data_IF_531039804814
#
_entry.id   IF_531039804814
#
_cell.length_a   1.000
_cell.length_b   1.000
_cell.length_c   1.000
_cell.angle_alpha   90.00
_cell.angle_beta   90.00
_cell.angle_gamma   90.00
#
_symmetry.space_group_name_H-M   'P 1'
#
loop_
_entity.id
_entity.type
_entity.pdbx_description
1 polymer ?
#
# COMPACT_ATOMS: atom_id res chain seq x y z
N UNK A 1 12.31 6.06 16.22
CA UNK A 1 10.56 4.81 16.37
C UNK A 1 9.00 5.89 15.70
N UNK A 2 9.44 7.09 16.75
CA UNK A 2 7.94 7.84 16.53
C UNK A 2 7.87 7.89 14.95
N UNK A 3 9.11 8.93 14.28
CA UNK A 3 8.67 9.33 13.18
C UNK A 3 7.88 8.03 12.22
N UNK A 4 8.86 6.47 12.04
CA UNK A 4 8.38 5.40 11.84
C UNK A 4 7.07 4.42 11.60
N UNK A 5 6.41 5.26 12.81
CA UNK A 5 5.31 4.72 12.85
C UNK A 5 4.61 6.14 12.42
N UNK A 6 4.30 7.15 12.39
CA UNK A 6 3.66 8.07 11.78
C UNK A 6 3.41 8.00 10.19
N UNK A 7 4.78 7.71 9.37
CA UNK A 7 5.15 7.81 8.41
C UNK A 7 3.98 6.47 7.82
N UNK A 8 4.57 5.63 8.66
CA UNK A 8 4.12 4.05 8.14
C UNK A 8 2.30 4.06 8.37
N UNK A 9 1.95 4.73 9.56
CA UNK A 9 0.40 4.91 9.68
C UNK A 9 -0.30 5.78 8.61
N UNK A 10 0.11 7.14 7.91
CA UNK A 10 -0.18 7.48 7.06
C UNK A 10 -0.14 6.50 5.63
N UNK A 11 1.18 5.76 5.34
CA UNK A 11 1.25 5.28 4.03
C UNK A 11 -0.04 4.30 4.36
N UNK A 12 -0.08 3.65 5.70
CA UNK A 12 -1.45 2.19 5.72
C UNK A 12 -2.67 3.02 5.25
N UNK A 13 -3.07 4.33 5.50
CA UNK A 13 -4.26 4.72 5.63
C UNK A 13 -4.91 5.05 3.97
N UNK A 14 -3.56 5.74 3.39
CA UNK A 14 -3.42 5.90 1.86
C UNK A 14 -3.71 4.63 0.84
N UNK A 15 -2.62 3.54 1.71
CA UNK A 15 -3.11 2.12 1.00
C UNK A 15 -4.73 1.72 0.92
N UNK A 16 -5.30 1.72 2.13
CA UNK A 16 -6.36 0.99 2.56
C UNK A 16 -7.68 2.35 1.72
N UNK A 17 -7.19 3.89 1.36
CA UNK A 17 -8.22 4.30 1.15
C UNK A 17 -8.08 4.06 -0.35
N UNK A 18 -7.22 4.11 -1.18
CA UNK A 18 -6.89 3.52 -2.35
C UNK A 18 -7.18 2.17 -3.01
N UNK A 19 -7.28 0.95 -1.80
CA UNK A 19 -8.02 0.36 -2.20
C UNK A 19 -9.06 -0.26 -1.91
N UNK A 20 -9.54 0.44 -1.05
CA UNK A 20 -11.14 0.70 -1.36
C UNK A 20 -12.03 1.58 -2.56
N UNK A 21 -11.52 2.34 -3.08
CA UNK A 21 -11.76 3.40 -4.11
C UNK A 21 -11.75 2.20 -5.73
N UNK A 22 -10.49 1.27 -5.56
CA UNK A 22 -10.45 0.69 -6.61
C UNK A 22 -11.06 -0.64 -6.38
N UNK A 23 -11.89 -0.99 -5.35
CA UNK A 23 -12.78 -2.04 -5.11
C UNK A 23 -14.39 -1.26 -5.22
N UNK A 24 -14.71 -0.40 -5.64
CA UNK A 24 -15.80 0.23 -5.67
C UNK A 24 -15.90 0.90 -6.92
N UNK A 25 -14.92 1.63 -7.88
CA UNK A 25 -15.01 2.19 -8.82
C UNK A 25 -15.64 1.51 -10.44
N UNK A 26 -16.18 2.08 -10.74
CA UNK A 26 -17.03 1.42 -12.20
C UNK A 26 -16.42 1.50 -13.50
N UNK A 27 -15.68 2.82 -13.48
CA UNK A 27 -14.46 2.79 -15.05
C UNK A 27 -13.35 2.57 -14.01
N UNK A 28 -12.40 2.86 -15.30
CA UNK A 28 -11.40 2.83 -14.90
C UNK A 28 -10.50 4.62 -15.44
N UNK A 29 -9.56 4.44 -15.61
CA UNK A 29 -8.52 6.38 -15.46
C UNK A 29 -8.84 6.49 -17.67
N UNK A 30 -9.24 5.48 -17.95
CA UNK A 30 -9.39 4.87 -19.07
C UNK A 30 -11.00 5.17 -19.96
N UNK A 31 -11.56 5.42 -18.64
CA UNK A 31 -13.09 5.78 -19.55
C UNK A 31 -13.77 3.56 -19.33
N UNK A 32 -13.05 2.75 -19.39
CA UNK A 32 -13.30 1.49 -19.23
C UNK A 32 -13.63 0.73 -18.33
N UNK A 33 -15.27 0.53 -18.57
CA UNK A 33 -15.83 -0.40 -17.55
C UNK A 33 -15.19 -1.63 -16.67
N UNK A 34 -15.16 -1.45 -15.42
CA UNK A 34 -14.25 -2.48 -14.77
C UNK A 34 -15.15 -3.58 -14.10
N UNK A 35 -14.76 -4.70 -14.60
CA UNK A 35 -15.44 -5.89 -14.52
C UNK A 35 -14.74 -6.95 -13.20
N UNK A 36 -16.11 -7.63 -12.59
CA UNK A 36 -15.23 -7.89 -11.32
C UNK A 36 -13.57 -8.77 -11.68
N UNK A 37 -13.53 -9.15 -12.72
CA UNK A 37 -11.94 -9.93 -12.82
C UNK A 37 -10.99 -8.72 -13.52
N UNK A 38 -11.66 -7.82 -13.95
CA UNK A 38 -10.40 -6.77 -14.32
C UNK A 38 -9.84 -6.03 -12.93
N UNK A 39 -10.91 -6.22 -12.26
CA UNK A 39 -10.75 -5.51 -10.63
C UNK A 39 -10.22 -6.30 -9.70
N UNK A 40 -10.40 -7.42 -9.35
CA UNK A 40 -9.16 -8.03 -9.22
C UNK A 40 -7.83 -8.24 -9.37
N UNK A 41 -7.45 -7.95 -10.88
CA UNK A 41 -6.05 -7.90 -11.47
C UNK A 41 -6.03 -6.67 -10.93
N UNK A 42 -6.77 -5.58 -11.08
CA UNK A 42 -5.93 -3.95 -10.29
C UNK A 42 -6.15 -4.44 -8.99
N UNK A 43 -6.70 -5.16 -8.19
CA UNK A 43 -6.46 -5.02 -6.86
C UNK A 43 -5.17 -5.96 -6.86
N UNK A 44 -4.69 -7.13 -7.15
CA UNK A 44 -3.70 -7.64 -7.28
C UNK A 44 -2.15 -6.72 -7.61
N UNK A 45 -2.63 -5.90 -8.56
CA UNK A 45 -1.14 -5.59 -9.22
C UNK A 45 -0.87 -4.19 -7.86
N UNK A 46 -2.06 -3.08 -7.27
CA UNK A 46 -2.18 -2.79 -6.35
C UNK A 46 -1.43 -3.06 -5.45
N UNK A 47 -1.56 -4.18 -4.75
CA UNK A 47 -1.27 -5.37 -3.75
C UNK A 47 -0.14 -5.39 -4.06
N UNK A 48 0.83 -5.87 -4.92
CA UNK A 48 2.25 -5.80 -5.27
C UNK A 48 2.99 -4.34 -5.06
N UNK A 49 2.79 -3.61 -5.18
CA UNK A 49 3.06 -2.30 -5.39
C UNK A 49 3.26 -1.71 -3.33
N UNK A 50 1.93 -2.49 -2.93
CA UNK A 50 2.21 -2.38 -1.46
C UNK A 50 3.00 -3.31 -0.74
N UNK A 51 2.97 -4.28 -1.21
CA UNK A 51 3.87 -5.37 -0.34
C UNK A 51 5.71 -5.06 -0.64
N UNK A 52 6.28 -4.22 -1.69
CA UNK A 52 7.20 -3.63 -2.08
C UNK A 52 7.45 -2.28 -1.02
N UNK A 53 6.82 -1.52 -0.86
CA UNK A 53 6.12 -0.69 0.16
C UNK A 53 6.50 -1.27 1.79
N UNK A 54 5.73 -2.32 2.05
CA UNK A 54 5.85 -2.94 3.20
C UNK A 54 7.35 -3.24 3.37
N UNK A 55 8.07 -4.35 2.59
CA UNK A 55 9.19 -4.95 2.63
C UNK A 55 10.66 -3.66 3.17
N UNK A 56 10.19 -2.49 2.44
CA UNK A 56 11.16 -1.30 2.71
C UNK A 56 10.66 -0.77 4.24
N UNK A 57 9.93 -0.71 4.66
CA UNK A 57 9.80 -0.54 5.97
C UNK A 57 9.91 -1.23 6.88
N UNK A 58 9.88 -2.89 6.67
CA UNK A 58 10.49 -3.39 7.67
C UNK A 58 11.76 -3.22 7.57
N UNK A 59 12.63 -3.11 6.50
CA UNK A 59 13.55 -2.76 6.33
C UNK A 59 14.23 -1.67 7.43
N UNK A 60 13.63 -0.43 7.19
CA UNK A 60 13.45 0.92 8.06
C UNK A 60 13.74 0.26 9.65
N UNK A 61 12.68 -0.30 9.54
CA UNK A 61 12.37 -0.81 11.17
C UNK A 61 13.89 -1.73 11.66
N UNK A 62 14.03 -2.43 11.11
CA UNK A 62 15.28 -3.40 11.35
C UNK A 62 16.41 -2.43 11.57
N UNK A 63 16.71 -1.90 10.88
CA UNK A 63 17.89 -0.57 10.94
C UNK A 63 17.55 0.05 12.04
N UNK A 64 16.43 0.58 12.11
CA UNK A 64 16.64 1.87 13.34
C UNK A 64 16.42 0.77 14.90
N UNK A 65 15.85 -0.21 14.58
CA UNK A 65 16.10 -1.31 16.40
C UNK A 65 17.61 -1.69 16.27
N UNK A 66 18.41 -2.39 15.10
CA UNK A 66 19.65 -2.22 15.14
C UNK A 66 20.91 -1.14 15.78
N UNK A 67 20.60 0.04 15.53
CA UNK A 67 20.62 1.69 15.73
C UNK A 67 20.71 1.78 17.07
N UNK A 68 19.69 1.53 17.85
CA UNK A 68 19.06 1.80 19.05
C UNK A 68 19.76 0.80 20.31
N UNK A 69 20.17 -0.79 19.59
CA UNK A 69 20.58 -1.54 20.23
C UNK A 69 22.67 -1.18 20.62
N UNK A 70 23.12 -0.64 19.64
CA UNK A 70 24.02 0.20 20.26
C UNK A 70 24.04 1.29 20.71
#
# INVERSE_FOLDING_TARGET
MKTWKISGSIVLVLFVAVSVYLSVRKVDGAGVAQTPELRNITLIIWGVFGLIILIGYLIWLAVLKHRADK
#
